data_IF_033612060817
#
_entry.id   IF_033612060817
#
_cell.length_a   1.000
_cell.length_b   1.000
_cell.length_c   1.000
_cell.angle_alpha   90.00
_cell.angle_beta   90.00
_cell.angle_gamma   90.00
#
_symmetry.space_group_name_H-M   'P 1'
#
loop_
_entity.id
_entity.type
_entity.pdbx_description
1 polymer ?
#
# COMPACT_ATOMS: atom_id res chain seq x y z
N UNK A 1 -0.03 40.86 0.99
CA UNK A 1 -0.01 40.55 -0.52
C UNK A 1 0.17 40.13 -1.42
N UNK A 2 -0.15 40.08 -2.55
CA UNK A 2 0.12 39.33 -3.92
C UNK A 2 0.82 37.84 -3.53
N UNK A 3 0.45 37.01 -3.83
CA UNK A 3 1.84 35.92 -3.59
C UNK A 3 0.67 34.42 -4.28
N UNK A 4 1.43 33.61 -4.81
CA UNK A 4 1.00 32.11 -5.32
C UNK A 4 0.60 31.16 -3.83
N UNK A 5 -0.26 30.76 -3.85
CA UNK A 5 -0.75 29.72 -2.60
C UNK A 5 0.24 28.31 -2.97
N UNK A 6 0.42 27.84 -1.82
CA UNK A 6 1.50 27.00 -1.78
C UNK A 6 1.12 25.73 -2.14
N UNK A 7 1.40 24.65 -2.05
CA UNK A 7 1.15 23.14 -2.28
C UNK A 7 -0.08 22.72 -0.91
N UNK A 8 0.54 23.11 0.27
CA UNK A 8 -0.09 22.58 1.38
C UNK A 8 -1.84 22.99 1.68
N UNK A 9 -2.15 24.58 1.10
CA UNK A 9 -3.12 24.94 1.25
C UNK A 9 -4.19 24.44 0.39
N UNK A 10 -3.63 23.82 -0.93
CA UNK A 10 -4.29 23.46 -2.28
C UNK A 10 -5.04 22.27 -0.97
N UNK A 11 -4.38 21.25 -0.51
CA UNK A 11 -4.72 20.29 -0.25
C UNK A 11 -5.50 19.60 0.84
N UNK A 12 -5.31 21.14 2.16
CA UNK A 12 -5.82 21.39 3.41
C UNK A 12 -7.27 21.85 2.81
N UNK A 13 -7.47 22.81 1.76
CA UNK A 13 -8.76 23.00 0.99
C UNK A 13 -9.76 22.20 0.83
N UNK A 14 -8.92 21.35 -0.43
CA UNK A 14 -9.44 20.28 -1.21
C UNK A 14 -10.06 18.98 0.05
N UNK A 15 -9.09 18.84 0.88
CA UNK A 15 -9.53 18.05 1.93
C UNK A 15 -10.68 18.15 2.61
N UNK A 16 -11.01 19.76 3.19
CA UNK A 16 -11.92 20.10 3.70
C UNK A 16 -12.90 19.98 3.20
N UNK A 17 -12.96 20.58 2.31
CA UNK A 17 -14.36 20.60 1.11
C UNK A 17 -14.94 19.16 0.46
N UNK A 18 -13.79 18.06 0.50
CA UNK A 18 -14.55 17.09 -0.09
C UNK A 18 -14.76 15.85 0.91
N UNK A 19 -14.08 16.18 1.89
CA UNK A 19 -13.81 14.87 3.04
C UNK A 19 -14.12 15.00 4.45
N UNK A 20 -14.37 16.99 4.74
CA UNK A 20 -14.87 17.29 6.03
C UNK A 20 -13.65 18.22 6.40
N UNK A 21 -14.10 18.27 7.98
CA UNK A 21 -13.20 19.42 8.42
C UNK A 21 -12.52 18.43 9.30
N UNK A 22 -12.62 16.78 9.31
CA UNK A 22 -11.58 15.75 9.99
C UNK A 22 -12.02 14.69 9.14
N UNK A 23 -11.29 13.86 8.72
CA UNK A 23 -11.17 12.98 8.03
C UNK A 23 -10.27 11.31 8.16
N UNK A 24 -10.49 10.26 7.84
CA UNK A 24 -10.21 8.85 8.67
C UNK A 24 -8.81 8.45 8.53
N UNK A 25 -8.04 8.40 7.35
CA UNK A 25 -6.49 8.31 7.01
C UNK A 25 -6.57 9.22 6.02
N UNK A 26 -5.13 9.86 6.22
CA UNK A 26 -4.37 10.90 4.93
C UNK A 26 -2.92 10.11 5.13
N UNK A 27 -2.38 10.07 3.69
CA UNK A 27 -1.30 9.39 3.40
C UNK A 27 -0.33 10.10 2.35
N UNK A 28 0.81 9.32 1.97
CA UNK A 28 1.87 9.79 1.35
C UNK A 28 3.34 9.22 1.83
N UNK A 29 4.28 9.49 1.07
CA UNK A 29 5.87 9.09 1.19
C UNK A 29 6.23 10.15 2.33
N UNK A 30 7.78 9.65 2.78
CA UNK A 30 7.50 10.00 4.21
C UNK A 30 8.76 11.34 4.09
N UNK A 31 8.82 11.74 2.61
CA UNK A 31 9.02 13.28 2.05
C UNK A 31 7.79 14.06 2.34
N UNK A 32 7.28 13.55 2.67
CA UNK A 32 5.57 14.83 2.76
C UNK A 32 5.76 15.08 4.22
N UNK A 33 6.12 14.39 5.15
CA UNK A 33 5.84 14.56 6.68
C UNK A 33 6.32 16.13 6.47
N UNK A 34 7.17 16.64 6.41
CA UNK A 34 7.77 17.55 6.84
C UNK A 34 8.36 18.34 5.43
N UNK A 35 7.94 19.82 4.97
CA UNK A 35 7.28 20.31 6.08
C UNK A 35 5.75 20.34 5.43
N UNK A 36 4.98 19.51 4.42
CA UNK A 36 3.97 19.76 3.59
C UNK A 36 2.64 19.20 4.55
N UNK A 37 2.93 17.84 5.33
CA UNK A 37 1.41 17.48 6.09
C UNK A 37 1.37 18.15 7.49
N UNK A 38 2.98 18.65 8.09
CA UNK A 38 2.91 19.52 9.31
C UNK A 38 2.39 20.89 8.83
N UNK A 39 2.33 21.68 7.68
CA UNK A 39 1.63 22.76 7.21
C UNK A 39 0.06 22.29 7.15
N UNK A 40 -0.02 21.38 6.44
CA UNK A 40 -1.70 21.00 6.53
C UNK A 40 -2.01 20.91 7.89
N UNK A 41 -1.50 19.79 8.58
CA UNK A 41 -2.70 20.02 10.28
C UNK A 41 -2.59 21.69 10.34
N UNK A 42 -1.61 22.15 10.23
CA UNK A 42 -1.12 23.92 11.23
C UNK A 42 -2.23 24.75 10.61
N UNK A 43 -2.89 24.51 9.06
CA UNK A 43 -3.45 25.03 8.37
C UNK A 43 -5.01 25.24 8.72
N UNK A 44 -5.33 23.02 8.94
CA UNK A 44 -6.95 23.07 8.54
C UNK A 44 -6.97 23.57 10.37
N UNK A 45 -6.26 22.86 11.46
CA UNK A 45 -6.53 22.75 12.92
C UNK A 45 -6.49 24.11 13.12
N UNK A 46 -5.96 25.00 12.70
CA UNK A 46 -6.13 26.45 13.02
C UNK A 46 -6.91 27.08 12.56
N UNK A 47 -7.93 26.97 11.51
CA UNK A 47 -9.15 27.39 10.60
C UNK A 47 -9.80 26.22 10.89
N UNK A 48 -9.81 25.36 11.33
CA UNK A 48 -11.64 24.39 11.93
C UNK A 48 -11.83 24.20 13.15
N UNK A 49 -10.79 24.64 13.93
CA UNK A 49 -10.58 24.48 16.02
C UNK A 49 -10.82 22.82 15.92
N UNK A 50 -10.40 21.98 14.74
CA UNK A 50 -10.24 20.21 15.00
C UNK A 50 -9.36 19.80 14.90
N UNK A 51 -9.54 18.39 14.83
CA UNK A 51 -8.12 17.67 14.82
C UNK A 51 -8.36 17.33 13.36
N UNK A 52 -7.16 17.69 12.14
CA UNK A 52 -7.58 17.25 10.93
C UNK A 52 -7.62 16.11 10.34
N UNK A 53 -6.97 15.17 10.80
CA UNK A 53 -6.80 13.51 10.34
C UNK A 53 -6.51 12.61 11.66
N UNK A 54 -7.38 11.41 11.82
CA UNK A 54 -7.11 10.07 12.28
C UNK A 54 -6.37 9.89 12.83
N UNK A 55 -5.87 9.33 11.62
CA UNK A 55 -4.46 8.10 11.00
C UNK A 55 -4.12 9.11 9.98
N UNK A 56 -2.40 9.04 10.23
CA UNK A 56 -1.26 9.13 9.26
C UNK A 56 -0.70 8.09 8.45
N UNK A 57 -0.79 7.53 7.24
CA UNK A 57 0.59 6.60 6.76
C UNK A 57 0.89 6.80 5.62
N UNK A 58 1.86 6.50 6.11
CA UNK A 58 3.67 7.14 5.32
C UNK A 58 4.01 5.68 4.68
N UNK A 59 3.81 6.22 3.36
CA UNK A 59 4.58 4.39 2.69
C UNK A 59 6.10 4.41 2.22
N UNK A 60 6.48 3.63 2.74
CA UNK A 60 8.15 3.60 1.65
C UNK A 60 8.08 4.06 0.70
N UNK A 61 9.33 4.22 0.07
CA UNK A 61 9.70 4.64 -1.71
C UNK A 61 9.56 3.70 -2.11
N UNK A 62 9.38 3.34 -3.65
CA UNK A 62 9.34 2.61 -4.78
C UNK A 62 10.79 3.24 -5.14
N UNK A 63 11.66 1.78 -5.96
CA UNK A 63 12.91 1.85 -6.05
C UNK A 63 12.78 0.95 -7.60
N UNK A 64 13.57 1.25 -8.42
CA UNK A 64 13.48 0.31 -9.58
C UNK A 64 14.86 0.12 -9.95
N UNK A 65 14.94 -1.74 -9.84
CA UNK A 65 16.54 -1.77 -9.96
C UNK A 65 17.24 -1.20 -8.84
N UNK A 66 17.12 -0.91 -7.31
CA UNK A 66 17.51 -0.46 -6.46
C UNK A 66 17.79 1.22 -6.15
N UNK A 67 17.27 1.64 -7.76
CA UNK A 67 17.83 2.94 -7.94
C UNK A 67 16.37 4.13 -7.65
N UNK A 68 15.93 5.01 -6.94
CA UNK A 68 15.27 5.66 -6.69
C UNK A 68 14.38 6.15 -8.35
N UNK A 69 12.91 6.06 -8.37
CA UNK A 69 12.23 6.12 -9.33
C UNK A 69 12.10 7.88 -9.81
N UNK A 70 12.80 8.04 -10.87
CA UNK A 70 12.57 9.61 -11.32
C UNK A 70 12.63 9.41 -12.78
N UNK A 71 11.83 10.92 -13.80
CA UNK A 71 11.63 11.06 -14.68
C UNK A 71 13.29 11.02 -15.59
N UNK A 72 14.08 11.78 -15.14
CA UNK A 72 15.16 12.67 -15.53
C UNK A 72 16.44 10.82 -15.69
N UNK A 73 15.89 10.02 -14.81
CA UNK A 73 17.02 8.76 -14.98
C UNK A 73 16.06 7.82 -15.87
N UNK A 74 14.89 8.04 -16.57
CA UNK A 74 14.28 7.34 -17.47
C UNK A 74 13.62 5.84 -16.93
N UNK A 75 13.85 5.70 -15.50
CA UNK A 75 13.30 4.50 -14.75
C UNK A 75 12.18 5.15 -14.64
N UNK A 76 11.39 5.36 -14.77
CA UNK A 76 9.78 6.02 -14.50
C UNK A 76 8.80 5.04 -14.88
N UNK A 77 8.17 4.87 -13.87
CA UNK A 77 7.51 3.51 -14.33
C UNK A 77 5.55 3.72 -13.78
N UNK A 78 5.00 3.79 -14.70
CA UNK A 78 2.86 4.50 -14.02
C UNK A 78 3.24 2.87 -13.56
N UNK A 79 1.52 2.85 -13.04
CA UNK A 79 1.02 1.07 -12.52
C UNK A 79 0.11 0.92 -13.74
N UNK A 80 0.16 2.01 -14.88
CA UNK A 80 -0.40 1.39 -16.32
C UNK A 80 0.70 0.33 -16.94
N UNK A 81 1.68 0.52 -16.88
CA UNK A 81 2.98 0.29 -17.54
C UNK A 81 3.40 -1.19 -17.00
N UNK A 82 3.17 -1.19 -15.78
CA UNK A 82 3.89 -2.32 -14.69
C UNK A 82 2.67 -3.62 -14.67
N UNK A 83 1.15 -2.98 -14.76
CA UNK A 83 0.46 -3.97 -14.86
C UNK A 83 0.47 -4.50 -16.82
N UNK A 84 0.56 -3.44 -17.60
CA UNK A 84 0.83 -4.26 -19.28
C UNK A 84 1.85 -4.61 -18.91
N UNK A 85 2.90 -4.95 -18.59
CA UNK A 85 4.31 -5.87 -18.29
C UNK A 85 3.66 -7.01 -18.26
N UNK A 86 2.98 -7.09 -16.31
CA UNK A 86 2.72 -8.34 -15.88
C UNK A 86 1.90 -8.91 -16.43
N UNK A 87 1.06 -8.35 -16.98
CA UNK A 87 -0.16 -8.67 -18.42
C UNK A 87 0.25 -9.51 -19.25
N UNK A 88 1.27 -8.99 -19.93
CA UNK A 88 1.51 -9.52 -20.85
C UNK A 88 2.33 -11.21 -20.57
N UNK A 89 2.78 -10.92 -19.42
CA UNK A 89 4.19 -11.87 -19.07
C UNK A 89 3.07 -12.78 -18.28
N UNK A 90 1.59 -13.13 -17.66
CA UNK A 90 1.73 -13.63 -17.27
C UNK A 90 -0.44 -14.14 -17.31
N UNK A 91 -0.80 -13.41 -18.40
CA UNK A 91 -1.93 -13.09 -18.41
C UNK A 91 -2.38 -12.12 -17.72
N UNK A 92 -4.02 -11.49 -18.30
CA UNK A 92 -4.45 -9.92 -17.60
C UNK A 92 -4.88 -10.22 -16.04
N UNK A 93 -5.57 -11.75 -15.90
CA UNK A 93 -5.88 -12.02 -14.37
C UNK A 93 -4.65 -12.35 -13.74
N UNK A 94 -4.09 -13.11 -13.82
CA UNK A 94 -2.53 -13.48 -13.35
C UNK A 94 -1.44 -12.53 -13.23
N UNK A 95 -1.48 -11.57 -13.83
CA UNK A 95 -0.75 -10.26 -14.23
C UNK A 95 -0.92 -8.98 -12.86
N UNK A 96 -2.56 -9.09 -12.82
CA UNK A 96 -2.96 -8.00 -11.57
C UNK A 96 -2.86 -8.24 -10.03
N UNK A 97 -3.02 -9.93 -10.28
CA UNK A 97 -3.05 -10.17 -9.22
C UNK A 97 -1.64 -10.64 -8.42
N UNK A 98 -0.88 -10.49 -9.36
CA UNK A 98 1.05 -11.25 -8.92
C UNK A 98 1.31 -9.40 -8.74
N UNK A 99 0.70 -8.44 -9.41
CA UNK A 99 1.60 -7.10 -9.18
C UNK A 99 1.06 -6.74 -8.04
N UNK A 100 -0.07 -6.70 -7.50
CA UNK A 100 -1.03 -6.61 -6.25
C UNK A 100 -0.40 -7.54 -5.18
N UNK A 101 0.14 -9.07 -5.45
CA UNK A 101 0.78 -9.65 -4.24
C UNK A 101 2.53 -8.99 -4.08
N UNK A 102 2.86 -8.83 -4.95
CA UNK A 102 4.10 -8.11 -4.93
C UNK A 102 4.12 -6.82 -4.03
N UNK A 103 3.56 -6.24 -4.15
CA UNK A 103 3.29 -4.79 -3.20
C UNK A 103 2.50 -5.56 -2.03
N UNK A 104 2.30 -6.62 -1.93
CA UNK A 104 1.82 -6.57 -0.32
C UNK A 104 2.40 -7.55 0.63
N UNK A 105 3.81 -8.43 0.07
CA UNK A 105 4.60 -8.97 0.64
C UNK A 105 5.88 -8.28 1.08
N UNK A 106 5.71 -6.72 1.31
CA UNK A 106 6.72 -6.34 2.08
C UNK A 106 5.74 -5.16 2.54
N UNK A 107 6.10 -5.11 4.04
CA UNK A 107 5.51 -3.93 5.35
C UNK A 107 5.54 -2.62 4.19
N UNK A 108 4.16 -1.94 4.23
CA UNK A 108 3.75 -0.46 3.40
C UNK A 108 5.03 0.42 3.92
N UNK A 109 5.27 0.57 4.88
CA UNK A 109 6.82 1.25 5.64
C UNK A 109 7.88 1.20 4.73
N UNK A 110 7.99 0.18 4.41
CA UNK A 110 9.41 -0.43 3.93
C UNK A 110 9.33 -0.01 2.57
N UNK A 111 10.84 0.68 2.23
CA UNK A 111 11.29 0.83 1.05
C UNK A 111 10.62 -0.60 -0.06
N UNK A 112 10.14 -0.72 -1.38
CA UNK A 112 9.73 -1.86 -2.34
C UNK A 112 10.88 -1.37 -3.55
N UNK A 113 11.31 -2.46 -3.90
CA UNK A 113 12.21 -2.41 -5.08
C UNK A 113 11.70 -3.31 -6.21
N UNK A 114 11.65 -2.48 -6.94
CA UNK A 114 10.74 -3.45 -8.12
C UNK A 114 11.73 -3.69 -9.15
N UNK A 115 12.10 -4.91 -9.48
CA UNK A 115 12.44 -5.61 -10.63
C UNK A 115 11.54 -6.67 -11.39
N UNK A 116 11.99 -6.96 -12.44
CA UNK A 116 11.50 -8.46 -13.15
C UNK A 116 11.68 -9.45 -12.20
N UNK A 117 13.27 -9.96 -11.30
CA UNK A 117 13.17 -11.09 -11.39
C UNK A 117 12.13 -11.42 -9.51
N UNK A 118 12.27 -10.28 -8.63
CA UNK A 118 11.09 -9.91 -7.62
C UNK A 118 9.94 -10.14 -7.65
N UNK A 119 9.35 -9.66 -8.95
CA UNK A 119 8.25 -9.46 -9.44
C UNK A 119 8.08 -11.22 -10.05
N UNK A 120 8.85 -12.02 -10.77
CA UNK A 120 9.11 -13.43 -10.93
C UNK A 120 8.38 -14.51 -9.62
N UNK A 121 9.15 -13.76 -8.53
CA UNK A 121 9.45 -14.47 -7.19
C UNK A 121 7.93 -14.08 -6.57
N UNK A 122 7.23 -12.99 -6.80
CA UNK A 122 5.84 -13.34 -6.00
C UNK A 122 5.18 -13.92 -6.76
N UNK A 123 4.88 -13.61 -8.46
CA UNK A 123 4.30 -14.90 -9.30
C UNK A 123 4.07 -16.23 -8.59
N UNK A 124 5.41 -16.97 -8.37
CA UNK A 124 5.88 -17.91 -8.43
C UNK A 124 4.78 -18.14 -6.81
N UNK A 125 5.36 -17.63 -5.74
CA UNK A 125 5.03 -17.52 -4.38
C UNK A 125 2.93 -17.24 -4.97
N UNK A 126 2.64 -16.71 -5.24
CA UNK A 126 1.23 -16.02 -5.39
C UNK A 126 0.87 -17.81 -5.99
N UNK A 127 1.17 -18.47 -7.23
CA UNK A 127 0.69 -19.58 -7.74
C UNK A 127 1.18 -21.06 -6.69
N UNK A 128 1.52 -20.55 -5.38
CA UNK A 128 1.87 -21.77 -4.11
C UNK A 128 0.49 -21.59 -3.38
N UNK A 129 -0.18 -20.88 -3.58
CA UNK A 129 -1.19 -19.99 -2.42
C UNK A 129 -2.58 -20.50 -3.08
N UNK A 130 -2.20 -20.65 -4.12
CA UNK A 130 -3.53 -21.07 -5.13
C UNK A 130 -3.86 -22.21 -5.54
N UNK A 131 -2.43 -22.87 -5.39
CA UNK A 131 -2.49 -24.35 -5.68
C UNK A 131 -3.05 -25.30 -4.23
N UNK A 132 -2.82 -24.50 -3.15
CA UNK A 132 -3.10 -24.97 -1.57
C UNK A 132 -4.79 -24.42 -1.67
N UNK A 133 -5.68 -23.47 -2.35
CA UNK A 133 -6.52 -23.30 -2.40
C UNK A 133 -7.14 -24.40 -3.64
N UNK A 134 -6.67 -24.61 -4.81
CA UNK A 134 -7.63 -25.49 -5.65
C UNK A 134 -7.38 -27.07 -4.88
N UNK A 135 -7.11 -27.40 -4.30
CA UNK A 135 -7.49 -28.79 -3.66
C UNK A 135 -8.65 -28.67 -1.83
N UNK A 136 -8.56 -27.22 -1.64
CA UNK A 136 -9.38 -27.24 -0.61
C UNK A 136 -11.10 -26.69 -1.14
N UNK A 137 -11.86 -27.07 -0.25
CA UNK A 137 -13.41 -26.84 -0.67
C UNK A 137 -13.76 -25.86 0.02
N UNK A 138 -14.46 -24.92 -0.95
CA UNK A 138 -14.91 -23.45 0.08
C UNK A 138 -15.80 -24.25 1.26
N UNK A 139 -15.35 -23.16 2.08
CA UNK A 139 -16.93 -23.64 3.28
C UNK A 139 -17.34 -22.49 3.45
N UNK A 140 -18.84 -22.59 3.55
CA UNK A 140 -19.45 -21.10 4.49
C UNK A 140 -19.79 -20.69 5.47
N UNK A 141 -19.08 -21.62 6.50
CA UNK A 141 -19.24 -21.36 7.75
C UNK A 141 -18.59 -20.01 8.17
N UNK A 142 -18.93 -19.28 9.31
CA UNK A 142 -18.24 -17.74 9.46
C UNK A 142 -16.52 -18.19 10.00
N UNK A 143 -16.00 -17.91 9.97
CA UNK A 143 -14.60 -18.06 10.19
C UNK A 143 -14.28 -17.49 11.91
N UNK A 144 -13.36 -18.72 12.42
CA UNK A 144 -13.47 -18.87 13.98
C UNK A 144 -11.72 -17.80 13.72
N UNK A 145 -12.55 -16.40 14.24
CA UNK A 145 -11.22 -16.10 14.92
C UNK A 145 -9.96 -16.16 15.50
N UNK A 146 -10.61 -17.04 17.03
CA UNK A 146 -9.71 -17.88 17.72
C UNK A 146 -8.87 -19.08 16.96
N UNK A 147 -9.32 -19.33 16.22
CA UNK A 147 -8.18 -20.27 15.64
C UNK A 147 -6.66 -20.05 15.39
N UNK A 148 -5.91 -20.93 15.51
CA UNK A 148 -4.57 -20.31 15.31
C UNK A 148 -4.10 -19.65 14.28
N UNK A 149 -4.41 -19.57 13.13
CA UNK A 149 -3.73 -19.30 12.00
C UNK A 149 -4.48 -17.87 12.01
N UNK A 150 -6.16 -17.80 11.86
CA UNK A 150 -7.06 -16.25 11.70
C UNK A 150 -6.12 -16.08 12.82
N UNK A 151 -6.13 -16.57 13.91
CA UNK A 151 -5.75 -15.51 15.19
C UNK A 151 -4.13 -14.35 14.68
N UNK A 152 -3.17 -15.51 14.52
CA UNK A 152 -1.91 -15.03 13.67
C UNK A 152 -2.00 -13.68 12.97
N UNK A 153 -3.08 -13.90 11.68
CA UNK A 153 -3.05 -13.35 10.05
C UNK A 153 -4.20 -11.90 11.18
N UNK A 154 -4.59 -12.09 11.90
CA UNK A 154 -5.59 -10.84 12.62
C UNK A 154 -4.37 -9.99 13.37
N UNK A 155 -3.83 -10.70 14.09
CA UNK A 155 -2.45 -10.14 14.82
C UNK A 155 -1.61 -9.67 13.86
N UNK A 156 -0.92 -10.13 13.27
CA UNK A 156 -0.33 -9.17 12.09
C UNK A 156 -1.19 -8.18 11.73
N UNK A 157 -2.47 -8.27 10.96
CA UNK A 157 -3.62 -7.19 10.29
C UNK A 157 -3.19 -6.08 11.32
N UNK A 158 -3.12 -6.19 12.49
CA UNK A 158 -3.80 -5.29 13.89
C UNK A 158 -2.56 -4.77 14.08
N UNK A 159 -1.27 -5.45 14.15
CA UNK A 159 0.23 -4.47 13.66
C UNK A 159 0.38 -4.15 12.66
N UNK A 160 -0.40 -2.85 12.71
CA UNK A 160 0.40 -1.48 11.73
C UNK A 160 0.22 -2.06 9.82
N UNK A 161 -1.25 -3.21 9.74
CA UNK A 161 -1.15 -3.50 8.54
C UNK A 161 0.39 -4.48 8.12
N UNK A 162 0.90 -4.99 8.86
CA UNK A 162 2.06 -6.02 8.62
C UNK A 162 1.39 -7.07 7.83
N UNK A 163 1.06 -7.07 6.86
CA UNK A 163 0.96 -7.63 5.67
C UNK A 163 1.89 -8.59 5.02
N UNK A 164 3.22 -8.54 5.13
CA UNK A 164 4.54 -9.41 5.60
C UNK A 164 4.13 -10.46 6.06
N UNK A 165 3.79 -9.98 7.55
CA UNK A 165 3.75 -11.34 8.38
C UNK A 165 2.50 -12.00 7.79
N UNK A 166 1.26 -11.39 7.99
CA UNK A 166 0.03 -11.85 7.19
C UNK A 166 0.26 -12.93 6.52
N UNK A 167 0.98 -12.32 5.25
CA UNK A 167 0.99 -13.54 3.53
C UNK A 167 2.17 -14.73 4.60
N UNK A 168 3.04 -14.41 5.92
CA UNK A 168 3.85 -15.72 6.11
C UNK A 168 2.95 -16.35 6.82
N UNK A 169 1.76 -16.26 7.49
CA UNK A 169 0.80 -16.91 8.08
C UNK A 169 0.35 -17.76 7.39
N UNK A 170 -0.68 -17.02 6.14
CA UNK A 170 -1.26 -17.92 4.82
C UNK A 170 -0.24 -19.00 4.08
N UNK A 171 1.15 -18.71 4.17
CA UNK A 171 2.45 -19.66 3.75
C UNK A 171 2.31 -20.78 4.78
N UNK A 172 2.23 -20.39 5.78
CA UNK A 172 2.29 -21.79 7.01
C UNK A 172 1.14 -22.67 7.00
N UNK A 173 0.04 -22.05 6.84
CA UNK A 173 -1.41 -22.75 6.36
C UNK A 173 -1.27 -23.50 5.25
N UNK A 174 -0.72 -22.96 4.10
CA UNK A 174 -0.57 -23.57 3.01
C UNK A 174 0.18 -24.84 3.01
N UNK A 175 0.96 -25.42 3.53
CA UNK A 175 1.93 -26.63 3.88
C UNK A 175 1.21 -27.57 4.31
#
# INVERSE_FOLDING_TARGET
>A
GKGRPGWHIECSAMSCDLLGETFDIHGGGPDLMFPHHENEIAQSEAANGKKFVNTWMHSGPLRVNGEKMSKSLGNFWTIRDALKETNTQYGDKNGNETLRFFLLRSHYRSPIDFSSALVEDAHQALIRLYTALKNTPADDNPLDWNEKYAAQFKEAMDDDFNTAQAVAVLFELAK
#
